data_IF_309978471759
#
_entry.id   IF_309978471759
#
_cell.length_a   1.000
_cell.length_b   1.000
_cell.length_c   1.000
_cell.angle_alpha   90.00
_cell.angle_beta   90.00
_cell.angle_gamma   90.00
#
_symmetry.space_group_name_H-M   'P 1'
#
loop_
_entity.id
_entity.type
_entity.pdbx_description
1 polymer ?
#
# COMPACT_ATOMS: atom_id res chain seq x y z
N UNK A 1 -23.94 5.88 14.49
CA UNK A 1 -22.58 7.20 15.13
C UNK A 1 -21.80 7.81 13.77
N UNK A 2 -21.93 8.61 13.37
CA UNK A 2 -21.60 9.38 12.38
C UNK A 2 -19.97 9.39 12.43
N UNK A 3 -19.51 9.20 13.82
CA UNK A 3 -17.66 9.49 14.17
C UNK A 3 -17.33 7.99 13.62
N UNK A 4 -17.86 7.18 13.55
CA UNK A 4 -16.99 5.66 12.79
C UNK A 4 -17.44 5.93 11.44
N UNK A 5 -18.08 6.59 10.55
CA UNK A 5 -17.91 6.67 8.92
C UNK A 5 -16.88 7.92 9.04
N UNK A 6 -16.33 8.63 9.70
CA UNK A 6 -15.49 9.46 9.55
C UNK A 6 -14.39 9.49 9.76
N UNK A 7 -14.20 8.47 10.52
CA UNK A 7 -12.92 7.76 10.84
C UNK A 7 -12.51 6.94 9.87
N UNK A 8 -13.22 5.76 9.43
CA UNK A 8 -13.14 5.19 8.88
C UNK A 8 -12.91 5.51 7.23
N UNK A 9 -13.14 6.45 6.61
CA UNK A 9 -12.90 7.61 5.88
C UNK A 9 -11.50 7.85 5.57
N UNK A 10 -10.87 8.67 7.01
CA UNK A 10 -9.71 8.89 7.36
C UNK A 10 -8.96 7.93 6.79
N UNK A 11 -8.67 6.79 7.55
CA UNK A 11 -8.28 5.62 7.35
C UNK A 11 -8.03 5.21 6.05
N UNK A 12 -8.80 5.27 5.15
CA UNK A 12 -9.08 5.18 3.51
C UNK A 12 -7.85 5.91 2.63
N UNK A 13 -8.48 7.43 3.30
CA UNK A 13 -7.15 8.12 2.62
C UNK A 13 -5.91 8.17 2.92
N UNK A 14 -5.52 7.73 4.30
CA UNK A 14 -3.90 7.77 4.68
C UNK A 14 -3.96 6.25 4.05
N UNK A 15 -4.62 5.22 4.03
CA UNK A 15 -4.54 4.27 3.20
C UNK A 15 -3.22 4.39 1.86
N UNK A 16 -4.79 5.29 1.01
CA UNK A 16 -3.91 5.67 -0.19
C UNK A 16 -2.83 6.32 -0.11
N UNK A 17 -2.58 7.38 0.36
CA UNK A 17 -1.68 8.11 0.86
C UNK A 17 -0.09 7.26 0.72
N UNK A 18 -0.23 6.11 1.57
CA UNK A 18 0.58 5.38 2.10
C UNK A 18 0.91 4.15 0.65
N UNK A 19 -0.35 4.03 -0.28
CA UNK A 19 0.23 3.32 -1.43
C UNK A 19 1.00 4.16 -2.59
N UNK A 20 0.84 5.67 -2.40
CA UNK A 20 1.40 6.12 -3.49
C UNK A 20 2.70 6.27 -3.34
N UNK A 21 3.25 6.65 -1.84
CA UNK A 21 4.25 6.92 -1.19
C UNK A 21 4.88 5.66 -1.53
N UNK A 22 4.54 4.60 -1.02
CA UNK A 22 4.57 2.96 -1.27
C UNK A 22 5.46 3.27 -2.47
N UNK A 23 4.64 3.37 -3.49
CA UNK A 23 4.75 3.04 -4.87
C UNK A 23 5.94 3.93 -5.70
N UNK A 24 5.83 5.32 -5.42
CA UNK A 24 7.03 6.27 -5.72
C UNK A 24 8.25 5.31 -5.42
N UNK A 25 8.42 5.19 -4.10
CA UNK A 25 9.90 4.52 -4.07
C UNK A 25 10.23 3.30 -4.14
N UNK A 26 9.47 2.21 -4.58
CA UNK A 26 9.67 1.74 -4.95
C UNK A 26 10.17 1.85 -6.57
N UNK A 27 9.69 2.90 -7.42
CA UNK A 27 9.79 3.28 -8.39
C UNK A 27 11.17 3.86 -8.90
N UNK A 28 11.37 4.80 -8.03
CA UNK A 28 12.75 5.43 -7.70
C UNK A 28 14.39 3.69 -7.94
N UNK A 29 13.56 3.06 -6.83
CA UNK A 29 14.87 2.24 -6.77
C UNK A 29 14.69 1.16 -7.66
N UNK A 30 13.43 1.08 -8.35
CA UNK A 30 13.02 0.36 -9.62
C UNK A 30 14.24 0.85 -11.09
N UNK A 31 14.17 2.35 -11.19
CA UNK A 31 14.74 3.36 -12.20
C UNK A 31 16.54 3.05 -11.79
N UNK A 32 16.89 3.17 -10.64
CA UNK A 32 18.00 2.90 -10.16
C UNK A 32 18.94 1.42 -10.82
N UNK A 33 18.00 0.68 -10.90
CA UNK A 33 18.14 -1.14 -11.30
C UNK A 33 18.48 -0.80 -12.64
N UNK A 34 17.12 -0.60 -13.66
CA UNK A 34 17.17 -0.20 -14.79
C UNK A 34 18.41 0.35 -15.51
N UNK A 35 19.17 1.39 -14.73
CA UNK A 35 20.00 1.96 -14.92
C UNK A 35 20.85 1.94 -14.95
N UNK A 36 21.08 0.54 -13.59
CA UNK A 36 22.72 -0.26 -13.56
C UNK A 36 22.78 -0.98 -14.47
N UNK A 37 24.62 -1.04 -15.07
CA UNK A 37 24.64 -2.15 -16.08
C UNK A 37 25.27 -3.59 -15.03
N UNK A 38 25.34 -3.53 -13.41
CA UNK A 38 25.91 -4.61 -12.81
C UNK A 38 25.09 -3.79 -11.32
N UNK A 39 23.90 -3.87 -10.87
CA UNK A 39 23.14 -3.56 -9.67
C UNK A 39 23.58 -4.09 -8.38
N UNK A 40 24.47 -3.23 -7.57
CA UNK A 40 24.40 -3.95 -6.03
C UNK A 40 23.25 -5.03 -5.57
N UNK A 41 23.97 -5.66 -4.61
CA UNK A 41 23.08 -6.40 -4.04
C UNK A 41 22.19 -5.44 -2.83
N UNK A 42 22.64 -4.80 -2.32
CA UNK A 42 22.07 -3.49 -1.21
C UNK A 42 21.00 -2.60 -2.08
N UNK A 43 21.15 -2.46 -3.36
CA UNK A 43 20.22 -2.01 -4.43
C UNK A 43 18.92 -2.59 -5.04
N UNK A 44 19.69 -3.81 -4.88
CA UNK A 44 18.51 -5.39 -5.54
C UNK A 44 17.22 -5.48 -4.09
N UNK A 45 18.07 -5.50 -2.97
CA UNK A 45 17.11 -5.41 -1.65
C UNK A 45 16.80 -4.50 -1.10
N UNK A 46 16.98 -3.79 -1.72
CA UNK A 46 15.87 -2.53 -1.19
C UNK A 46 15.03 -2.46 -2.49
N UNK A 47 14.92 -2.61 -3.20
CA UNK A 47 14.09 -2.70 -4.59
C UNK A 47 12.58 -3.71 -4.15
N UNK A 48 13.44 -5.07 -3.32
CA UNK A 48 12.44 -6.06 -3.13
C UNK A 48 11.95 -5.64 -1.48
N UNK A 49 12.58 -4.85 -0.46
CA UNK A 49 11.82 -4.51 0.43
C UNK A 49 10.73 -3.61 -0.07
N UNK A 50 11.12 -2.08 -0.34
CA UNK A 50 9.98 -1.30 -1.24
C UNK A 50 8.85 -2.01 -2.11
N UNK A 51 8.82 -3.22 -2.96
CA UNK A 51 8.47 -3.65 -3.77
C UNK A 51 7.49 -4.55 -2.72
N UNK A 52 7.76 -5.64 -1.84
CA UNK A 52 7.10 -6.00 -1.06
C UNK A 52 6.38 -5.47 -0.14
N UNK A 53 6.41 -4.33 0.39
CA UNK A 53 5.84 -2.67 0.94
C UNK A 53 4.91 -1.96 0.16
N UNK A 54 5.09 -2.01 -0.69
CA UNK A 54 3.86 -1.33 -1.89
C UNK A 54 2.63 -2.78 -1.97
N UNK A 55 3.02 -3.86 -2.41
CA UNK A 55 2.37 -5.36 -2.75
C UNK A 55 1.21 -5.50 -1.19
N UNK A 56 1.94 -5.57 -0.40
CA UNK A 56 1.66 -5.97 0.76
C UNK A 56 0.23 -4.51 1.22
N UNK A 57 0.40 -3.20 1.28
CA UNK A 57 -0.77 -2.34 0.87
C UNK A 57 -1.70 -2.23 -0.14
N UNK A 58 -1.28 -3.02 -0.97
CA UNK A 58 -1.90 -3.26 -2.58
C UNK A 58 -3.18 -4.37 -1.69
N UNK A 59 -2.63 -5.18 -1.05
CA UNK A 59 -3.68 -6.35 -0.37
C UNK A 59 -4.36 -5.88 0.57
N UNK A 60 -4.22 -4.95 1.76
CA UNK A 60 -4.64 -4.60 2.52
C UNK A 60 -5.55 -3.65 2.13
N UNK A 61 -5.71 -3.24 0.97
CA UNK A 61 -6.70 -2.28 -0.02
C UNK A 61 -7.77 -2.72 -0.21
N UNK A 62 -7.35 -4.35 -0.82
CA UNK A 62 -8.16 -4.93 -1.70
C UNK A 62 -9.19 -5.36 0.10
N UNK A 63 -8.46 -5.96 0.75
CA UNK A 63 -9.22 -6.98 1.83
C UNK A 63 -10.10 -5.90 2.55
N UNK A 64 -9.92 -4.25 2.71
CA UNK A 64 -10.97 -2.96 3.64
C UNK A 64 -12.16 -2.97 2.29
N UNK A 65 -11.79 -3.33 0.96
CA UNK A 65 -12.67 -3.25 -0.02
C UNK A 65 -13.51 -4.38 0.32
N UNK A 66 -13.32 -6.02 0.68
CA UNK A 66 -13.97 -7.11 0.80
C UNK A 66 -14.85 -6.81 2.69
N UNK A 67 -14.08 -6.53 3.23
CA UNK A 67 -14.73 -6.12 4.25
C UNK A 67 -16.08 -5.17 4.98
N UNK A 68 -15.82 -4.42 3.90
CA UNK A 68 -17.07 -3.44 3.95
C UNK A 68 -18.78 -4.15 3.93
N UNK A 69 -18.47 -5.78 3.43
CA UNK A 69 -19.72 -6.33 3.14
C UNK A 69 -19.90 -7.66 4.26
N UNK A 70 -18.80 -7.52 5.42
CA UNK A 70 -19.06 -8.88 6.24
C UNK A 70 -19.12 -8.20 7.35
N UNK A 71 -19.70 -7.01 7.68
CA UNK A 71 -20.43 -6.79 8.83
C UNK A 71 -21.68 -7.23 9.34
N UNK A 72 -22.08 -8.29 10.57
CA UNK A 72 -23.47 -8.58 10.60
C UNK A 72 -24.17 -7.68 11.77
N UNK A 73 -23.81 -6.53 11.41
CA UNK A 73 -24.51 -5.38 12.76
C UNK A 73 -24.91 -4.37 11.80
N UNK A 74 -25.33 -4.26 10.60
CA UNK A 74 -26.19 -4.01 9.56
C UNK A 74 -26.86 -4.66 9.09
N UNK A 75 -28.22 -5.59 9.68
CA UNK A 75 -29.59 -5.67 9.34
C UNK A 75 -30.15 -4.44 10.05
N UNK A 76 -30.97 -3.55 9.08
CA UNK A 76 -31.93 -2.52 9.44
C UNK A 76 -32.06 -1.98 7.79
#
# INVERSE_FOLDING_TARGET
MPLKKKLKKQELERLKDHIYAAKEKMEQYQQLLNKSVEPSEELTIQFKIHQAKYVFLLKEARHQRYEVKTSPFIRN
#
